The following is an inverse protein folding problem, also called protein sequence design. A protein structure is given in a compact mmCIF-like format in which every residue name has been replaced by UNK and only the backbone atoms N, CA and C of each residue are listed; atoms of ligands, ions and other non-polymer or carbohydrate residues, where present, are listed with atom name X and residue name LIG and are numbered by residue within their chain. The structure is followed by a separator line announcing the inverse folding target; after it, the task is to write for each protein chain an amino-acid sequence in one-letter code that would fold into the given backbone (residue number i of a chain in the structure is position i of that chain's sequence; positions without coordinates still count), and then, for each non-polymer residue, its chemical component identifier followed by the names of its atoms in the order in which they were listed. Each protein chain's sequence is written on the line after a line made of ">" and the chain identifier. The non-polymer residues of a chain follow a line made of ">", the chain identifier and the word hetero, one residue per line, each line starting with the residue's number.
data_IF_450580285555
#
_entry.id   IF_450580285555
#
_cell.length_a   1.000
_cell.length_b   1.000
_cell.length_c   1.000
_cell.angle_alpha   90.00
_cell.angle_beta   90.00
_cell.angle_gamma   90.00
#
_symmetry.space_group_name_H-M   'P 1'
#
loop_
_entity.id
_entity.type
_entity.pdbx_description
1 polymer ?
#
# COMPACT_ATOMS: atom_id res chain seq x y z
N UNK A 1 27.74 -24.14 28.80
CA UNK A 1 27.13 -25.16 27.96
C UNK A 1 26.06 -24.52 27.37
N UNK A 2 25.66 -24.32 26.36
CA UNK A 2 25.31 -24.03 25.50
C UNK A 2 25.00 -24.47 24.47
N UNK A 3 24.21 -25.71 24.01
CA UNK A 3 23.87 -26.27 23.20
C UNK A 3 23.01 -25.30 22.12
N UNK A 4 23.93 -24.61 20.94
CA UNK A 4 23.75 -23.55 20.08
C UNK A 4 23.93 -24.49 18.29
N UNK A 5 24.49 -25.40 18.63
CA UNK A 5 25.02 -25.71 17.49
C UNK A 5 23.54 -26.66 15.95
N UNK A 6 22.27 -26.95 16.91
CA UNK A 6 21.17 -27.53 15.52
C UNK A 6 20.40 -26.70 15.10
N UNK A 7 20.28 -25.81 15.48
CA UNK A 7 19.60 -24.62 14.59
C UNK A 7 19.72 -23.24 13.78
N UNK A 8 21.49 -24.03 12.99
CA UNK A 8 21.74 -22.81 12.89
C UNK A 8 22.00 -23.84 10.87
N UNK A 9 22.00 -24.91 10.91
CA UNK A 9 22.45 -25.87 9.79
C UNK A 9 21.17 -26.04 8.75
N UNK A 10 19.81 -25.46 9.37
CA UNK A 10 19.19 -25.43 8.47
C UNK A 10 18.86 -23.91 7.74
N UNK A 11 19.50 -23.08 7.55
CA UNK A 11 19.74 -22.23 6.90
C UNK A 11 20.73 -22.16 5.93
N UNK A 12 21.22 -23.14 5.37
CA UNK A 12 22.10 -23.10 4.39
C UNK A 12 22.02 -24.32 3.20
N UNK A 13 21.04 -23.86 2.16
CA UNK A 13 21.35 -24.91 1.29
C UNK A 13 20.70 -25.73 1.47
N UNK A 14 19.34 -25.86 1.02
CA UNK A 14 18.24 -26.73 0.59
C UNK A 14 17.73 -26.45 -0.84
N UNK A 15 18.58 -26.81 -1.98
CA UNK A 15 18.68 -26.89 -3.15
C UNK A 15 17.50 -28.54 -3.76
N UNK A 16 16.21 -27.54 -3.58
CA UNK A 16 15.49 -29.35 -3.91
C UNK A 16 15.18 -28.58 -4.74
N UNK A 17 14.72 -29.05 -6.40
CA UNK A 17 14.48 -28.96 -7.83
C UNK A 17 13.06 -28.90 -7.95
N UNK A 18 11.90 -29.25 -6.52
CA UNK A 18 11.00 -29.87 -7.12
C UNK A 18 9.31 -29.67 -5.79
N UNK A 19 9.51 -28.61 -5.85
CA UNK A 19 8.47 -28.04 -4.90
C UNK A 19 7.61 -26.74 -6.17
N UNK A 20 6.49 -27.35 -6.63
CA UNK A 20 5.39 -26.16 -6.90
C UNK A 20 5.16 -25.23 -5.47
N UNK A 21 5.68 -24.21 -5.62
CA UNK A 21 5.46 -23.15 -4.85
C UNK A 21 4.22 -22.73 -4.89
N UNK A 22 3.23 -23.40 -3.91
CA UNK A 22 1.81 -22.28 -3.56
C UNK A 22 2.36 -20.96 -2.83
N UNK A 23 1.64 -19.97 -3.15
CA UNK A 23 1.69 -18.75 -2.44
C UNK A 23 2.01 -18.70 -1.13
N UNK A 24 2.72 -18.91 -0.35
CA UNK A 24 3.08 -18.95 1.06
C UNK A 24 1.43 -18.31 1.69
N UNK A 25 0.90 -18.36 2.57
CA UNK A 25 -0.08 -17.58 3.28
C UNK A 25 0.45 -16.70 4.26
N UNK A 26 -0.35 -15.15 3.85
CA UNK A 26 -0.09 -14.27 5.10
C UNK A 26 0.67 -14.46 6.40
N UNK A 27 0.12 -15.64 6.75
CA UNK A 27 0.94 -16.22 8.17
C UNK A 27 1.82 -16.85 8.26
N UNK A 28 2.30 -17.38 6.99
CA UNK A 28 3.58 -17.72 7.05
C UNK A 28 4.63 -17.00 6.89
N UNK A 29 4.27 -15.90 6.31
CA UNK A 29 5.34 -14.72 5.96
C UNK A 29 5.54 -14.18 7.52
N UNK A 30 4.48 -14.22 8.13
CA UNK A 30 4.67 -13.17 9.65
C UNK A 30 5.32 -14.18 10.36
N UNK A 31 5.41 -15.21 10.24
CA UNK A 31 6.20 -16.76 10.98
C UNK A 31 7.85 -16.28 10.94
N UNK A 32 7.96 -16.70 9.66
CA UNK A 32 9.59 -16.30 8.94
C UNK A 32 10.17 -14.94 9.62
N UNK A 33 9.25 -13.56 9.31
CA UNK A 33 9.50 -12.47 10.04
C UNK A 33 10.00 -12.35 11.26
N UNK A 34 8.83 -13.16 12.38
CA UNK A 34 9.12 -12.85 13.74
C UNK A 34 10.53 -13.85 13.77
N UNK A 35 10.61 -15.18 13.32
CA UNK A 35 11.48 -15.62 13.40
C UNK A 35 13.05 -15.25 13.38
N UNK A 36 12.79 -14.22 12.12
CA UNK A 36 14.17 -13.16 11.72
C UNK A 36 14.44 -12.49 12.74
N UNK A 37 13.51 -11.77 13.42
CA UNK A 37 13.67 -10.54 14.23
C UNK A 37 13.92 -11.77 15.71
N UNK A 38 13.92 -12.88 16.00
CA UNK A 38 13.87 -13.11 17.44
C UNK A 38 15.77 -13.72 16.81
N UNK A 39 15.60 -14.10 15.78
CA UNK A 39 17.26 -14.16 15.60
C UNK A 39 18.21 -12.80 15.49
N UNK A 40 17.66 -12.13 14.54
CA UNK A 40 18.44 -10.87 15.27
C UNK A 40 18.77 -10.41 16.66
N UNK A 41 18.11 -10.23 17.77
CA UNK A 41 17.81 -10.65 18.86
C UNK A 41 18.99 -10.84 19.41
N UNK A 42 18.80 -12.49 19.06
CA UNK A 42 19.66 -13.39 19.68
C UNK A 42 20.71 -13.26 19.43
N UNK A 43 21.35 -12.78 18.06
CA UNK A 43 23.02 -12.63 17.44
C UNK A 43 23.23 -11.26 18.13
N UNK A 44 22.51 -10.52 17.83
CA UNK A 44 22.71 -8.75 18.63
C UNK A 44 23.84 -8.80 20.21
N UNK A 45 22.41 -10.10 20.94
CA UNK A 45 23.07 -10.26 22.79
C UNK A 45 24.12 -10.87 22.49
N UNK A 46 24.32 -11.99 21.19
CA UNK A 46 25.91 -12.48 21.50
C UNK A 46 26.70 -11.82 21.25
N UNK A 47 26.80 -10.57 20.27
CA UNK A 47 27.65 -9.52 19.58
C UNK A 47 28.20 -8.87 21.56
N UNK A 48 26.87 -8.41 22.10
CA UNK A 48 27.25 -7.34 23.38
C UNK A 48 27.57 -8.42 24.34
N UNK A 49 27.59 -9.81 24.60
CA UNK A 49 28.15 -10.42 25.74
C UNK A 49 29.37 -10.17 25.64
N UNK A 50 30.26 -9.56 26.66
CA UNK A 50 31.47 -9.77 27.43
C UNK A 50 32.21 -11.22 27.67
N UNK A 51 31.43 -12.16 28.00
CA UNK A 51 32.05 -13.84 28.06
C UNK A 51 32.01 -14.49 26.62
N UNK A 52 31.59 -13.71 25.59
CA UNK A 52 31.86 -14.25 24.29
C UNK A 52 33.07 -14.51 23.83
N UNK A 53 33.75 -15.39 22.51
CA UNK A 53 34.78 -15.45 22.12
C UNK A 53 34.66 -14.31 21.30
N UNK A 54 36.07 -13.59 20.45
CA UNK A 54 36.05 -12.63 19.38
C UNK A 54 35.58 -13.72 18.24
N UNK A 55 35.81 -14.88 17.89
CA UNK A 55 35.56 -15.82 17.18
C UNK A 55 33.84 -16.01 17.17
N UNK A 56 33.22 -16.14 17.82
CA UNK A 56 32.08 -16.24 18.56
C UNK A 56 31.35 -14.50 17.80
N UNK A 57 31.61 -13.54 18.31
CA UNK A 57 31.49 -12.13 18.00
C UNK A 57 31.36 -11.92 16.66
N UNK A 58 32.43 -12.74 15.78
CA UNK A 58 32.69 -12.08 14.52
C UNK A 58 31.62 -12.83 13.65
N UNK A 59 31.47 -14.18 14.01
CA UNK A 59 30.45 -14.76 13.07
C UNK A 59 29.23 -14.92 13.95
N UNK A 60 28.37 -13.82 14.42
CA UNK A 60 27.31 -13.29 15.14
C UNK A 60 27.02 -12.04 14.07
N UNK A 61 28.09 -11.32 13.80
CA UNK A 61 28.27 -9.83 13.34
C UNK A 61 28.04 -10.63 11.94
N UNK A 62 28.83 -11.60 11.32
CA UNK A 62 28.68 -12.10 9.84
C UNK A 62 27.07 -12.34 9.82
N UNK A 63 26.87 -12.92 10.43
CA UNK A 63 25.28 -13.69 10.39
C UNK A 63 24.39 -12.07 10.22
N UNK A 64 24.51 -11.59 10.99
CA UNK A 64 23.31 -10.12 11.12
C UNK A 64 23.57 -9.22 9.77
N UNK A 65 24.93 -9.20 9.75
CA UNK A 65 25.10 -8.74 8.14
C UNK A 65 23.98 -9.49 7.07
N UNK A 66 23.89 -10.58 7.36
CA UNK A 66 22.83 -11.26 6.12
C UNK A 66 21.77 -11.44 6.45
N UNK A 67 21.12 -11.07 8.04
CA UNK A 67 19.77 -9.81 7.93
C UNK A 67 19.56 -9.01 8.33
N UNK A 68 20.86 -8.30 7.65
CA UNK A 68 20.08 -6.61 7.58
C UNK A 68 19.28 -6.22 6.01
N UNK A 69 18.57 -5.12 6.42
CA UNK A 69 17.62 -4.84 5.47
C UNK A 69 18.25 -4.70 4.32
N UNK A 70 19.40 -4.33 3.83
CA UNK A 70 20.59 -4.04 2.74
C UNK A 70 20.22 -5.39 2.00
N UNK A 71 20.51 -6.94 2.40
CA UNK A 71 21.35 -8.18 2.24
C UNK A 71 19.56 -8.34 1.85
N UNK A 72 18.43 -8.42 2.58
CA UNK A 72 17.64 -9.32 2.34
C UNK A 72 17.12 -8.13 1.22
N UNK A 73 17.25 -6.96 0.53
CA UNK A 73 16.66 -6.13 -0.64
C UNK A 73 17.41 -6.64 -1.44
N UNK A 74 18.93 -6.81 -1.13
CA UNK A 74 19.55 -7.42 -2.83
C UNK A 74 19.38 -9.00 -3.33
N UNK A 75 18.89 -9.54 -1.69
CA UNK A 75 18.90 -11.05 -2.29
C UNK A 75 17.40 -11.43 -2.86
N UNK A 76 16.41 -9.96 -2.80
CA UNK A 76 14.94 -9.96 -2.96
C UNK A 76 14.83 -9.78 -4.62
N UNK A 77 15.96 -8.43 -4.91
CA UNK A 77 16.16 -7.63 -6.26
C UNK A 77 17.28 -9.12 -6.78
N UNK A 78 17.74 -9.54 -6.52
CA UNK A 78 17.92 -11.32 -7.40
C UNK A 78 17.33 -11.75 -7.49
N UNK A 79 16.65 -12.41 -6.85
CA UNK A 79 15.18 -13.04 -7.07
C UNK A 79 14.32 -12.37 -8.24
N UNK A 80 13.90 -10.69 -8.27
CA UNK A 80 13.12 -10.74 -9.11
C UNK A 80 14.02 -10.78 -10.58
N UNK A 81 15.40 -10.18 -10.32
CA UNK A 81 16.01 -10.07 -11.34
C UNK A 81 16.35 -11.70 -11.81
N UNK A 82 16.04 -12.88 -11.63
CA UNK A 82 16.23 -14.37 -11.77
C UNK A 82 14.53 -14.75 -12.54
N UNK A 83 13.93 -14.01 -12.22
CA UNK A 83 11.95 -14.20 -12.78
C UNK A 83 12.10 -13.42 -14.04
N UNK A 84 13.04 -12.17 -13.67
CA UNK A 84 12.82 -10.99 -15.10
C UNK A 84 13.45 -12.05 -16.13
N UNK A 85 14.54 -12.46 -16.19
CA UNK A 85 15.63 -12.78 -17.04
C UNK A 85 14.85 -14.30 -17.48
N UNK A 86 14.50 -15.12 -16.30
CA UNK A 86 13.42 -16.39 -17.06
C UNK A 86 12.55 -16.03 -18.20
N UNK A 87 11.87 -15.04 -17.76
CA UNK A 87 10.38 -14.18 -18.43
C UNK A 87 11.22 -13.97 -20.42
N UNK A 88 12.58 -13.30 -19.87
CA UNK A 88 12.45 -12.71 -21.14
C UNK A 88 13.61 -13.55 -21.96
N UNK A 89 13.72 -14.65 -21.39
CA UNK A 89 14.33 -16.38 -21.72
C UNK A 89 13.25 -16.89 -22.97
N UNK A 90 11.84 -16.56 -22.25
CA UNK A 90 10.76 -16.56 -23.08
C UNK A 90 10.51 -16.19 -24.04
N UNK A 91 10.34 -15.09 -23.42
CA UNK A 91 10.04 -14.19 -24.28
C UNK A 91 10.89 -13.97 -26.15
N UNK A 92 12.10 -14.43 -25.86
CA UNK A 92 12.54 -14.69 -26.91
C UNK A 92 13.23 -15.91 -27.68
N UNK A 93 12.06 -17.26 -26.59
CA UNK A 93 11.85 -18.13 -27.30
C UNK A 93 10.50 -18.56 -28.50
N UNK A 94 10.01 -16.91 -27.84
CA UNK A 94 8.25 -17.63 -28.54
C UNK A 94 8.17 -16.29 -29.38
N UNK A 95 9.50 -15.29 -30.23
CA UNK A 95 9.56 -14.32 -30.26
C UNK A 95 8.79 -12.90 -30.28
N UNK A 96 8.33 -12.97 -28.93
CA UNK A 96 7.44 -11.87 -28.45
C UNK A 96 8.22 -10.88 -28.32
N UNK A 97 8.38 -9.36 -28.93
CA UNK A 97 8.72 -8.20 -29.14
C UNK A 97 8.46 -7.03 -28.05
N UNK A 98 7.55 -7.56 -27.53
CA UNK A 98 6.90 -6.68 -26.40
C UNK A 98 6.20 -7.31 -25.55
N UNK A 99 6.27 -7.16 -23.73
CA UNK A 99 5.56 -7.53 -23.25
C UNK A 99 4.44 -6.79 -22.70
N UNK A 100 3.20 -6.71 -23.23
CA UNK A 100 2.11 -6.07 -23.11
C UNK A 100 0.75 -7.15 -23.06
N UNK A 101 -0.40 -6.75 -23.44
CA UNK A 101 -1.56 -7.32 -22.82
C UNK A 101 -1.94 -8.01 -24.11
N UNK A 102 -1.39 -7.78 -25.18
CA UNK A 102 -1.85 -8.67 -26.64
C UNK A 102 -1.03 -9.51 -26.46
N UNK A 103 0.40 -9.58 -26.11
CA UNK A 103 1.10 -10.84 -26.25
C UNK A 103 0.56 -11.51 -25.12
N UNK A 104 0.13 -10.91 -23.95
CA UNK A 104 0.10 -12.28 -23.27
C UNK A 104 -1.25 -13.17 -23.67
N UNK A 105 -2.17 -11.98 -24.23
CA UNK A 105 -3.56 -12.75 -24.99
C UNK A 105 -3.17 -14.03 -25.83
N UNK A 106 -2.33 -13.01 -26.79
CA UNK A 106 -2.06 -14.50 -27.70
C UNK A 106 -1.50 -15.43 -27.35
N UNK A 107 -0.47 -15.48 -26.32
CA UNK A 107 0.10 -16.79 -25.44
C UNK A 107 -0.83 -17.40 -24.99
N UNK A 108 -1.98 -16.88 -23.93
CA UNK A 108 -2.79 -17.71 -23.18
C UNK A 108 -3.87 -18.44 -24.48
N UNK A 109 -4.04 -18.09 -25.21
CA UNK A 109 -5.42 -18.33 -26.50
C UNK A 109 -4.05 -19.87 -26.91
N UNK A 110 -3.00 -19.83 -27.36
CA UNK A 110 -2.32 -20.82 -27.94
C UNK A 110 -1.57 -21.41 -26.81
N UNK A 111 -1.13 -21.40 -25.48
CA UNK A 111 -0.88 -22.36 -24.66
C UNK A 111 -1.28 -22.46 -23.85
N UNK A 112 -1.93 -21.73 -23.71
CA UNK A 112 -3.45 -22.49 -22.06
C UNK A 112 -4.26 -24.02 -22.56
N UNK A 113 -4.46 -24.14 -23.79
CA UNK A 113 -5.16 -25.40 -24.13
C UNK A 113 -4.22 -26.25 -24.28
N UNK A 114 -2.73 -26.39 -24.30
CA UNK A 114 -2.18 -27.08 -24.26
C UNK A 114 -1.45 -27.67 -22.72
N UNK A 115 -1.37 -27.05 -22.02
CA UNK A 115 -1.12 -27.01 -20.52
C UNK A 115 -1.96 -27.62 -19.70
N UNK A 116 -3.45 -27.23 -19.96
CA UNK A 116 -4.35 -27.84 -19.54
C UNK A 116 -4.70 -29.40 -20.02
N UNK A 117 -4.41 -29.22 -21.37
CA UNK A 117 -4.65 -30.81 -21.51
C UNK A 117 -3.70 -31.85 -21.22
N UNK A 118 -2.75 -31.40 -20.71
CA UNK A 118 -1.25 -31.82 -20.27
C UNK A 118 -1.55 -32.49 -18.56
N UNK A 119 -2.07 -31.00 -18.34
CA UNK A 119 -2.66 -31.04 -16.62
C UNK A 119 -3.97 -31.94 -16.35
N UNK A 120 -4.27 -31.95 -17.70
CA UNK A 120 -6.05 -32.91 -17.16
C UNK A 120 -6.85 -32.10 -16.61
N UNK A 121 -6.94 -30.76 -16.75
CA UNK A 121 -7.48 -29.66 -16.19
C UNK A 121 -8.81 -29.05 -17.43
N UNK A 122 -10.13 -29.42 -17.06
CA UNK A 122 -11.32 -28.73 -17.85
C UNK A 122 -11.28 -27.25 -17.19
N UNK A 123 -10.82 -26.45 -18.34
CA UNK A 123 -11.10 -25.19 -18.55
C UNK A 123 -11.72 -24.38 -20.14
N UNK A 124 -12.64 -23.37 -19.39
CA UNK A 124 -13.48 -23.20 -20.64
C UNK A 124 -12.40 -22.16 -21.18
N UNK A 125 -11.44 -22.46 -22.27
CA UNK A 125 -10.63 -21.50 -22.99
C UNK A 125 -11.39 -20.26 -23.80
N UNK A 126 -12.73 -21.13 -24.15
CA UNK A 126 -13.67 -19.52 -25.13
C UNK A 126 -14.21 -18.55 -24.37
N UNK A 127 -15.03 -18.68 -23.28
CA UNK A 127 -15.10 -17.75 -22.73
C UNK A 127 -14.23 -16.96 -22.06
N UNK A 128 -12.98 -17.19 -21.33
CA UNK A 128 -11.30 -16.56 -20.92
C UNK A 128 -11.50 -15.98 -22.54
N UNK A 129 -11.14 -16.19 -23.58
CA UNK A 129 -10.68 -15.71 -24.71
C UNK A 129 -11.89 -14.50 -24.75
N UNK A 130 -13.18 -14.51 -25.08
CA UNK A 130 -14.33 -13.81 -24.99
C UNK A 130 -14.27 -12.30 -24.04
N UNK A 131 -14.40 -13.17 -22.65
CA UNK A 131 -13.92 -12.20 -21.42
C UNK A 131 -12.82 -11.25 -22.01
N UNK A 132 -11.54 -11.64 -22.14
CA UNK A 132 -10.41 -10.33 -22.68
C UNK A 132 -10.64 -10.09 -23.65
N UNK A 133 -10.92 -10.76 -24.49
CA UNK A 133 -11.05 -9.31 -26.08
C UNK A 133 -11.54 -8.52 -26.20
N UNK A 134 -12.41 -7.54 -25.19
CA UNK A 134 -12.13 -6.14 -25.41
C UNK A 134 -10.89 -5.31 -24.88
N UNK A 135 -9.85 -6.46 -24.21
CA UNK A 135 -8.76 -5.84 -23.96
C UNK A 135 -7.50 -5.79 -24.99
N UNK A 136 -7.89 -6.72 -25.86
CA UNK A 136 -7.03 -7.30 -26.77
C UNK A 136 -7.00 -5.68 -28.37
N UNK A 137 -5.97 -6.26 -29.02
CA UNK A 137 -6.18 -5.64 -30.34
C UNK A 137 -7.10 -5.52 -30.79
N UNK A 138 -7.64 -3.80 -31.40
CA UNK A 138 -8.95 -3.80 -31.83
C UNK A 138 -10.14 -3.81 -30.77
N UNK A 139 -10.28 -4.09 -29.91
CA UNK A 139 -10.86 -3.96 -28.85
C UNK A 139 -11.43 -2.76 -27.99
N UNK A 140 -12.46 -2.32 -27.55
CA UNK A 140 -13.10 -1.27 -26.72
C UNK A 140 -11.76 -0.40 -25.85
N UNK A 141 -11.17 -1.48 -25.10
CA UNK A 141 -9.98 -0.99 -24.35
C UNK A 141 -9.02 -1.54 -24.59
N UNK A 142 -8.53 -1.41 -25.45
CA UNK A 142 -7.14 -1.98 -26.16
C UNK A 142 -5.86 -0.98 -25.26
N UNK A 143 -6.01 0.34 -25.20
CA UNK A 143 -5.29 1.03 -24.57
C UNK A 143 -5.08 1.26 -23.25
N UNK A 144 -5.83 0.46 -22.29
CA UNK A 144 -6.16 0.64 -21.23
C UNK A 144 -4.70 -0.50 -20.47
N UNK A 145 -4.54 -1.59 -21.56
CA UNK A 145 -3.22 -2.45 -20.97
C UNK A 145 -1.96 -2.85 -21.81
N UNK A 146 -2.44 -1.83 -22.90
CA UNK A 146 -1.22 -1.97 -24.09
C UNK A 146 -0.49 -0.95 -24.17
N UNK A 147 -0.74 0.47 -23.84
CA UNK A 147 0.46 1.24 -23.68
C UNK A 147 1.30 1.61 -22.96
N UNK A 148 2.54 1.29 -22.94
CA UNK A 148 3.58 1.40 -22.43
C UNK A 148 3.44 2.23 -21.19
N UNK A 149 3.46 1.32 -20.28
CA UNK A 149 3.59 1.69 -18.68
C UNK A 149 4.25 3.08 -18.79
N UNK A 150 4.56 4.11 -18.71
CA UNK A 150 5.56 5.48 -18.63
C UNK A 150 6.47 4.80 -17.27
N UNK A 151 7.22 4.57 -17.60
CA UNK A 151 8.73 4.55 -16.47
C UNK A 151 9.08 5.33 -15.68
N UNK A 152 8.30 6.93 -16.10
CA UNK A 152 8.62 7.98 -15.69
C UNK A 152 7.59 8.01 -14.09
N UNK A 153 6.29 7.27 -14.39
CA UNK A 153 5.29 7.22 -12.98
C UNK A 153 6.39 6.30 -11.43
N UNK A 154 7.09 5.38 -12.28
CA UNK A 154 8.25 5.04 -11.00
C UNK A 154 8.85 6.02 -10.12
N UNK A 155 9.48 7.61 -11.05
CA UNK A 155 10.29 7.94 -10.71
C UNK A 155 9.74 9.32 -10.46
N UNK A 156 8.90 9.65 -10.40
CA UNK A 156 7.80 10.71 -10.10
C UNK A 156 7.29 10.67 -8.68
N UNK A 157 8.04 11.60 -7.87
CA UNK A 157 7.87 12.14 -6.52
C UNK A 157 6.35 12.74 -6.09
N UNK A 158 5.53 12.84 -6.81
CA UNK A 158 4.28 13.17 -6.33
C UNK A 158 3.20 12.55 -7.21
N UNK A 159 2.57 11.90 -6.97
CA UNK A 159 1.80 11.50 -8.20
C UNK A 159 0.05 11.26 -7.69
N UNK A 160 -0.94 11.86 -8.51
CA UNK A 160 -2.16 12.08 -8.38
C UNK A 160 -3.31 10.82 -9.54
N UNK A 161 -3.58 10.34 -8.86
CA UNK A 161 -4.47 8.91 -9.68
C UNK A 161 -5.95 9.82 -9.55
N UNK A 162 -6.42 10.71 -10.39
CA UNK A 162 -8.05 10.47 -10.64
C UNK A 162 -9.16 9.85 -10.66
N UNK A 163 -9.77 9.35 -9.81
CA UNK A 163 -10.46 8.42 -10.20
C UNK A 163 -12.00 8.37 -10.20
N UNK A 164 -12.85 9.55 -10.28
CA UNK A 164 -13.75 9.69 -9.98
C UNK A 164 -14.86 9.63 -11.48
N UNK A 165 -14.10 9.61 -12.68
CA UNK A 165 -15.05 9.53 -14.10
C UNK A 165 -15.01 8.07 -14.19
N UNK A 166 -14.30 7.25 -13.66
CA UNK A 166 -14.21 5.36 -13.85
C UNK A 166 -14.54 4.94 -12.37
N UNK A 167 -14.84 5.42 -11.45
CA UNK A 167 -15.20 4.48 -10.37
C UNK A 167 -16.93 3.72 -10.48
N UNK A 168 -17.45 3.89 -11.45
CA UNK A 168 -18.52 3.50 -11.81
C UNK A 168 -18.64 2.54 -12.89
N UNK A 169 -17.04 2.32 -13.30
CA UNK A 169 -17.13 1.10 -14.44
C UNK A 169 -16.38 -0.21 -13.57
N UNK A 170 -17.38 -0.97 -13.60
CA UNK A 170 -16.88 -2.49 -13.04
C UNK A 170 -15.88 -3.21 -13.88
N UNK A 171 -15.28 -2.58 -14.89
CA UNK A 171 -14.32 -2.92 -15.62
C UNK A 171 -13.10 -2.30 -14.95
N UNK A 172 -12.93 -1.00 -15.78
CA UNK A 172 -12.20 -0.26 -15.27
C UNK A 172 -11.40 0.22 -14.12
N UNK A 173 -12.32 0.31 -13.44
CA UNK A 173 -12.26 0.63 -11.72
C UNK A 173 -11.37 -0.55 -11.07
N UNK A 174 -11.24 -1.69 -11.00
CA UNK A 174 -10.51 -2.49 -10.51
C UNK A 174 -9.47 -2.74 -11.21
N UNK A 175 -9.11 -2.51 -12.60
CA UNK A 175 -7.82 -2.57 -13.53
C UNK A 175 -6.80 -1.35 -13.08
N UNK A 176 -7.75 -0.18 -12.41
CA UNK A 176 -7.01 1.25 -12.35
C UNK A 176 -6.87 0.72 -10.91
N UNK A 177 -7.56 0.53 -9.51
CA UNK A 177 -6.86 -0.40 -8.56
C UNK A 177 -5.57 -0.81 -8.36
N UNK A 178 -5.26 -2.04 -9.08
CA UNK A 178 -4.24 -3.12 -9.12
C UNK A 178 -3.39 -2.21 -9.60
N UNK A 179 -3.16 -1.06 -10.87
CA UNK A 179 -2.06 0.11 -11.42
C UNK A 179 -1.68 0.55 -9.94
N UNK A 180 -2.40 1.25 -9.49
CA UNK A 180 -2.19 1.58 -8.17
C UNK A 180 -1.24 1.32 -7.00
N UNK A 181 -2.18 -0.05 -6.71
CA UNK A 181 -1.52 -1.03 -5.81
C UNK A 181 -0.43 -1.28 -6.12
N UNK A 182 0.37 -1.96 -7.63
CA UNK A 182 1.38 -1.98 -7.81
C UNK A 182 2.40 -0.31 -8.23
N UNK A 183 2.26 -0.02 -8.36
CA UNK A 183 3.20 1.03 -8.26
C UNK A 183 3.44 1.32 -7.11
N UNK A 184 2.38 2.04 -5.96
CA UNK A 184 2.80 1.79 -4.62
C UNK A 184 3.74 1.01 -3.69
N UNK A 185 3.11 -0.49 -4.09
CA UNK A 185 4.22 -1.04 -4.07
C UNK A 185 5.36 -1.25 -3.89
N UNK A 186 5.80 -1.43 -5.47
CA UNK A 186 6.81 -0.98 -6.03
C UNK A 186 7.80 -0.40 -5.52
N UNK A 187 7.45 1.22 -5.14
CA UNK A 187 7.50 2.31 -4.83
C UNK A 187 8.13 1.86 -3.48
N UNK A 188 7.14 1.50 -2.17
CA UNK A 188 7.60 1.21 -1.18
C UNK A 188 8.79 0.17 -0.91
N UNK A 189 8.58 -1.07 -1.59
CA UNK A 189 9.81 -1.77 -1.27
C UNK A 189 10.99 -1.44 -2.36
N UNK A 190 10.96 -0.68 -3.33
CA UNK A 190 12.11 -0.30 -3.99
C UNK A 190 13.19 1.15 -3.73
N UNK A 191 12.49 1.79 -3.72
CA UNK A 191 12.54 3.32 -3.85
C UNK A 191 13.09 3.59 -2.04
N UNK A 192 14.00 4.25 -1.75
CA UNK A 192 14.78 4.98 -1.02
C UNK A 192 13.70 5.90 -0.49
N UNK A 193 13.89 6.36 1.06
CA UNK A 193 13.46 7.73 1.52
C UNK A 193 11.88 7.46 2.16
N UNK A 194 11.43 8.35 2.57
CA UNK A 194 9.45 8.15 3.05
C UNK A 194 8.18 8.32 1.74
N UNK A 195 7.49 7.32 2.11
CA UNK A 195 6.59 7.18 0.77
C UNK A 195 5.38 7.45 1.55
N UNK A 196 4.12 8.42 0.92
CA UNK A 196 3.42 8.52 1.43
C UNK A 196 2.36 8.35 0.79
N UNK A 197 1.10 7.41 1.01
CA UNK A 197 -0.08 7.27 0.28
C UNK A 197 -1.18 7.72 0.90
N UNK A 198 -2.05 8.45 0.38
CA UNK A 198 -3.33 9.13 0.93
C UNK A 198 -4.31 8.52 -0.30
N UNK A 199 -5.19 7.93 0.44
CA UNK A 199 -6.77 7.56 -0.17
C UNK A 199 -7.92 8.06 0.31
N UNK A 200 -8.18 9.43 -0.86
CA UNK A 200 -9.39 10.22 -0.19
C UNK A 200 -10.44 9.14 -1.06
N UNK A 201 -11.68 9.74 -0.01
CA UNK A 201 -13.28 8.91 -0.28
C UNK A 201 -12.73 7.12 0.37
N UNK A 202 -11.93 7.03 1.01
CA UNK A 202 -11.49 5.76 0.80
C UNK A 202 -13.51 4.84 1.69
N UNK A 203 -13.43 5.23 1.37
CA UNK A 203 -15.31 4.10 1.51
C UNK A 203 -15.47 3.17 0.38
N UNK A 204 -14.95 4.21 -1.06
CA UNK A 204 -15.25 3.76 -2.28
C UNK A 204 -14.68 2.37 -2.43
N UNK A 205 -12.83 2.54 -2.20
CA UNK A 205 -11.87 1.63 -1.85
C UNK A 205 -12.11 0.50 -1.33
N UNK A 206 -12.86 0.94 0.34
CA UNK A 206 -13.18 -0.29 0.90
C UNK A 206 -13.88 -1.23 0.64
N UNK A 207 -14.89 -0.53 0.09
CA UNK A 207 -16.27 -1.38 -0.44
C UNK A 207 -15.53 -2.32 -1.88
N UNK A 208 -14.79 -2.59 -1.90
CA UNK A 208 -14.07 -2.95 -3.05
C UNK A 208 -13.13 -4.34 -2.26
N UNK A 209 -13.46 -5.82 -2.27
CA UNK A 209 -12.71 -6.77 -1.10
C UNK A 209 -11.18 -6.46 -1.58
N UNK A 210 -10.83 -6.52 -2.61
CA UNK A 210 -9.24 -6.33 -3.48
C UNK A 210 -9.38 -5.02 -2.52
N UNK A 211 -9.05 -4.25 -2.64
CA UNK A 211 -8.56 -3.18 -2.22
C UNK A 211 -8.95 -2.78 -0.68
N UNK A 212 -10.24 -3.61 -0.25
CA UNK A 212 -9.94 -3.55 1.32
C UNK A 212 -8.54 -4.08 2.18
N UNK A 213 -8.68 -5.54 1.12
CA UNK A 213 -7.38 -6.54 1.61
C UNK A 213 -6.11 -5.82 1.19
N UNK A 214 -5.93 -5.15 0.41
CA UNK A 214 -4.48 -4.14 -0.08
C UNK A 214 -4.69 -3.00 1.38
N UNK A 215 -5.44 -2.36 1.74
CA UNK A 215 -5.32 -1.11 2.50
C UNK A 215 -4.81 -1.95 4.05
N UNK A 216 -5.25 -3.31 4.33
CA UNK A 216 -5.43 -4.04 5.48
C UNK A 216 -3.94 -4.16 5.40
N UNK A 217 -3.01 -4.96 4.65
CA UNK A 217 -1.91 -5.21 4.16
C UNK A 217 -1.05 -3.92 4.41
N UNK A 218 -1.46 -2.85 3.37
CA UNK A 218 -0.27 -1.79 3.83
C UNK A 218 -0.43 -0.95 5.34
N UNK A 219 -1.40 -0.72 5.91
CA UNK A 219 -1.60 -0.43 7.41
C UNK A 219 -0.94 -1.59 8.30
N UNK A 220 -0.28 -2.84 8.00
CA UNK A 220 0.51 -3.70 8.56
C UNK A 220 1.66 -3.85 8.12
N UNK A 221 1.98 -3.25 7.31
CA UNK A 221 3.72 -3.56 6.76
C UNK A 221 3.79 -2.04 6.06
N UNK A 222 3.54 -1.33 5.85
CA UNK A 222 3.55 0.31 5.28
C UNK A 222 5.38 0.67 5.95
N UNK A 223 5.26 1.05 7.78
CA UNK A 223 5.62 1.05 8.52
C UNK A 223 7.24 0.56 8.37
N UNK A 224 7.49 -0.51 7.93
CA UNK A 224 8.50 -1.54 7.86
C UNK A 224 9.67 -0.84 6.63
N UNK A 225 8.87 -0.55 5.52
CA UNK A 225 9.25 0.51 4.20
C UNK A 225 9.23 1.84 4.42
N UNK A 226 9.45 2.21 5.60
CA UNK A 226 9.23 4.08 5.77
C UNK A 226 8.15 4.41 4.67
N UNK A 227 7.25 3.99 4.95
CA UNK A 227 5.63 4.21 4.35
C UNK A 227 4.49 4.63 5.16
N UNK A 228 3.80 5.59 4.89
CA UNK A 228 2.79 6.29 5.81
C UNK A 228 1.69 5.66 4.14
N UNK A 229 0.64 5.17 5.45
CA UNK A 229 -0.82 5.40 4.61
C UNK A 229 -1.79 5.92 5.19
N UNK A 230 -2.51 7.05 4.91
CA UNK A 230 -3.39 7.53 5.22
C UNK A 230 -4.61 7.03 4.25
N UNK A 231 -6.53 7.26 4.78
CA UNK A 231 -7.28 7.48 4.37
C UNK A 231 -8.08 8.70 4.99
N UNK A 232 -8.83 9.23 3.99
CA UNK A 232 -9.31 9.95 4.25
C UNK A 232 -11.01 10.00 3.79
N UNK A 233 -11.99 10.09 4.71
CA UNK A 233 -13.69 9.38 4.99
C UNK A 233 -14.66 10.51 5.27
N UNK A 234 -15.43 11.12 4.86
CA UNK A 234 -16.59 11.59 5.24
C UNK A 234 -17.34 11.52 6.74
N UNK A 235 -17.04 10.19 6.83
CA UNK A 235 -17.75 9.24 7.92
C UNK A 235 -17.25 7.91 8.46
N UNK A 236 -17.13 8.11 9.94
CA UNK A 236 -16.27 6.86 10.40
C UNK A 236 -16.77 5.52 10.19
N UNK A 237 -17.86 5.32 9.75
CA UNK A 237 -19.05 4.54 10.16
C UNK A 237 -18.27 3.74 8.36
N UNK A 238 -18.04 4.72 7.21
CA UNK A 238 -17.21 4.29 6.20
C UNK A 238 -16.52 2.70 6.61
N UNK A 239 -15.40 3.33 7.28
CA UNK A 239 -14.47 2.29 8.17
C UNK A 239 -14.77 1.20 9.13
N UNK A 240 -15.42 1.46 9.67
CA UNK A 240 -16.27 0.67 10.80
C UNK A 240 -17.19 0.01 10.55
N UNK A 241 -17.49 -0.29 9.47
CA UNK A 241 -18.33 -1.29 8.87
C UNK A 241 -18.15 -2.28 8.52
N UNK A 242 -16.78 -1.73 7.71
CA UNK A 242 -15.54 -3.03 6.71
C UNK A 242 -15.19 -3.99 7.83
N UNK A 243 -15.25 -5.31 7.76
CA UNK A 243 -15.08 -5.92 8.59
C UNK A 243 -13.48 -6.49 8.22
N UNK A 244 -13.27 -6.06 6.85
CA UNK A 244 -11.79 -6.31 6.92
C UNK A 244 -10.82 -5.60 7.13
N UNK A 245 -11.11 -3.92 6.78
CA UNK A 245 -10.07 -3.23 7.45
C UNK A 245 -10.13 -2.50 8.48
N UNK A 246 -11.67 -2.24 9.48
CA UNK A 246 -11.92 -2.20 10.59
C UNK A 246 -10.58 -1.82 11.78
N UNK A 247 -10.28 -2.76 11.94
CA UNK A 247 -9.38 -3.18 13.15
C UNK A 247 -7.55 -2.95 12.35
N UNK A 248 -7.87 -3.37 11.54
CA UNK A 248 -6.25 -2.57 10.60
C UNK A 248 -5.68 -1.28 10.64
N UNK A 249 -7.05 -0.46 10.26
CA UNK A 249 -6.70 0.96 10.71
C UNK A 249 -6.98 1.54 11.86
N UNK A 250 -8.00 1.60 12.79
CA UNK A 250 -8.07 1.76 14.02
C UNK A 250 -6.67 1.41 14.71
N UNK A 251 -6.26 0.04 14.68
CA UNK A 251 -5.35 -0.53 15.29
C UNK A 251 -3.66 -0.28 14.96
N UNK A 252 -3.82 0.12 13.68
CA UNK A 252 -1.83 0.45 13.18
C UNK A 252 -2.39 2.36 12.81
N UNK A 253 -3.40 3.09 12.89
CA UNK A 253 -3.05 4.59 13.00
C UNK A 253 -2.22 5.01 14.29
N UNK A 254 -1.34 5.63 13.87
CA UNK A 254 -0.98 6.34 15.18
C UNK A 254 -1.17 8.04 15.14
N UNK A 255 -2.10 8.37 13.89
CA UNK A 255 -2.50 9.52 14.62
C UNK A 255 -3.93 10.07 13.66
N UNK A 256 -4.85 10.02 14.37
CA UNK A 256 -6.24 10.57 13.62
C UNK A 256 -6.26 12.29 13.56
N UNK A 257 -7.07 12.60 12.55
CA UNK A 257 -7.22 14.03 12.17
C UNK A 257 -9.06 14.13 11.79
N UNK A 258 -9.64 15.13 13.18
CA UNK A 258 -10.89 15.40 12.65
C UNK A 258 -11.16 16.57 12.61
N UNK A 259 -11.82 16.70 11.77
CA UNK A 259 -12.74 18.25 11.14
C UNK A 259 -13.84 18.52 12.47
N UNK A 260 -14.81 19.26 11.90
CA UNK A 260 -15.73 19.49 12.65
C UNK A 260 -16.95 18.55 12.82
N UNK A 261 -16.84 18.08 13.88
CA UNK A 261 -18.22 17.11 13.97
C UNK A 261 -18.98 17.58 14.44
N UNK A 262 -19.56 18.87 14.58
CA UNK A 262 -20.99 19.22 14.90
C UNK A 262 -22.04 18.93 14.45
N UNK A 263 -22.60 17.94 13.13
CA UNK A 263 -23.41 17.60 12.65
C UNK A 263 -23.57 15.97 13.18
N UNK A 264 -22.25 15.54 13.98
CA UNK A 264 -22.33 13.91 14.68
C UNK A 264 -22.67 13.92 15.93
N UNK A 265 -23.02 15.08 16.39
CA UNK A 265 -23.15 15.22 17.74
C UNK A 265 -24.19 13.68 18.75
N UNK A 266 -25.26 13.51 18.10
CA UNK A 266 -25.97 12.98 18.41
C UNK A 266 -25.34 11.16 18.01
N UNK A 267 -24.66 11.08 17.26
CA UNK A 267 -24.10 9.60 16.95
C UNK A 267 -22.34 9.54 17.46
N UNK A 268 -22.08 10.65 18.95
CA UNK A 268 -20.55 10.88 18.60
C UNK A 268 -20.52 9.64 19.54
N UNK A 269 -21.14 9.16 20.19
CA UNK A 269 -20.15 8.21 21.04
C UNK A 269 -19.91 7.17 20.77
N UNK A 270 -20.69 6.63 19.87
CA UNK A 270 -19.66 5.72 18.59
C UNK A 270 -18.56 5.76 18.28
N UNK A 271 -18.14 7.08 17.97
CA UNK A 271 -16.62 7.79 17.28
C UNK A 271 -16.01 7.40 18.67
N UNK A 272 -16.53 8.09 19.81
CA UNK A 272 -15.42 8.32 20.89
C UNK A 272 -15.10 7.14 21.31
N UNK A 273 -15.87 5.86 21.10
CA UNK A 273 -15.79 5.06 21.96
C UNK A 273 -14.51 4.20 20.81
N UNK A 274 -14.68 4.18 19.22
CA UNK A 274 -14.41 3.68 18.67
C UNK A 274 -12.59 3.94 17.95
N UNK A 275 -12.20 5.63 18.85
CA UNK A 275 -11.12 6.22 18.47
C UNK A 275 -10.68 6.30 19.70
N UNK A 276 -11.19 5.75 21.20
CA UNK A 276 -10.56 5.52 22.76
C UNK A 276 -10.59 7.05 22.81
N UNK A 277 -11.58 8.47 22.41
CA UNK A 277 -11.67 9.52 22.78
C UNK A 277 -12.12 9.66 24.13
N UNK A 278 -11.55 10.48 24.67
CA UNK A 278 -11.40 11.05 26.60
C UNK A 278 -12.77 12.22 25.90
N UNK A 279 -13.17 12.64 27.43
CA UNK A 279 -14.59 13.22 27.80
C UNK A 279 -13.77 14.76 27.32
N UNK A 280 -12.35 14.62 27.60
CA UNK A 280 -11.87 15.85 27.04
C UNK A 280 -11.71 16.36 25.73
N UNK A 281 -11.27 15.11 25.30
CA UNK A 281 -10.88 14.96 23.83
C UNK A 281 -12.44 15.49 22.54
N UNK A 282 -13.72 14.81 23.58
CA UNK A 282 -15.00 15.65 23.01
C UNK A 282 -14.92 16.72 22.86
N UNK A 283 -15.06 17.38 24.74
CA UNK A 283 -15.24 18.66 24.71
C UNK A 283 -13.98 19.46 23.90
N UNK A 284 -12.70 19.32 23.37
CA UNK A 284 -12.26 19.92 22.48
C UNK A 284 -12.64 19.96 20.28
N UNK A 285 -12.77 18.86 20.35
CA UNK A 285 -13.61 18.55 18.95
C UNK A 285 -14.49 19.50 18.93
N UNK A 286 -15.88 19.32 19.78
CA UNK A 286 -16.66 20.18 19.48
C UNK A 286 -16.53 21.86 19.59
N UNK A 287 -15.19 22.82 20.24
CA UNK A 287 -14.71 23.82 19.62
C UNK A 287 -14.19 24.27 18.73
N UNK A 288 -14.01 22.79 17.47
CA UNK A 288 -13.28 23.03 16.21
C UNK A 288 -14.19 24.00 15.62
N UNK A 289 -13.63 25.36 14.80
CA UNK A 289 -14.21 26.19 13.91
C UNK A 289 -15.06 27.12 14.73
N UNK A 290 -14.94 27.40 15.97
CA UNK A 290 -16.25 28.40 17.01
C UNK A 290 -15.15 29.34 16.80
N UNK A 291 -14.18 29.37 16.79
CA UNK A 291 -13.09 30.58 16.96
C UNK A 291 -13.37 31.83 15.94
N UNK A 292 -14.21 33.12 16.27
CA UNK A 292 -14.05 34.06 15.02
C UNK A 292 -12.58 34.23 14.72
N UNK A 293 -12.17 34.23 13.08
CA UNK A 293 -11.33 35.47 12.91
C UNK A 293 -10.76 37.04 13.78
N UNK A 294 -9.77 36.79 14.12
CA UNK A 294 -9.50 38.53 14.49
C UNK A 294 -9.11 39.08 13.40
N UNK A 295 -9.52 40.72 13.19
CA UNK A 295 -9.07 41.07 11.84
C UNK A 295 -8.09 41.40 12.15
N UNK A 296 -7.12 41.46 11.04
CA UNK A 296 -5.77 41.29 10.34
C UNK A 296 -5.10 40.12 10.17
N UNK A 297 -5.83 38.82 10.69
CA UNK A 297 -5.66 37.29 10.60
C UNK A 297 -6.08 37.17 9.07
N UNK A 298 -5.23 36.13 8.60
CA UNK A 298 -5.34 34.73 7.60
C UNK A 298 -6.70 34.27 8.07
N UNK A 299 -7.57 33.84 6.97
CA UNK A 299 -8.44 32.74 7.66
C UNK A 299 -7.99 31.32 7.90
N UNK A 300 -8.42 31.06 9.14
CA UNK A 300 -7.82 29.77 9.18
C UNK A 300 -9.02 28.58 9.74
N UNK A 301 -8.54 27.15 9.45
CA UNK A 301 -9.39 26.16 9.61
C UNK A 301 -8.80 25.27 11.12
N UNK A 302 -9.36 25.10 12.07
CA UNK A 302 -9.25 24.14 12.91
C UNK A 302 -9.28 22.74 12.60
N UNK A 303 -8.31 21.71 13.61
CA UNK A 303 -8.71 20.22 13.14
C UNK A 303 -7.68 19.67 14.53
N UNK A 304 -8.82 18.81 14.86
CA UNK A 304 -8.40 18.13 16.05
C UNK A 304 -7.36 16.88 15.65
N UNK A 305 -6.17 17.07 16.51
CA UNK A 305 -5.43 15.77 15.69
C UNK A 305 -4.97 14.91 17.30
N UNK A 306 -5.41 13.85 17.05
CA UNK A 306 -4.88 12.96 18.22
C UNK A 306 -4.01 12.08 18.06
N UNK A 307 -2.79 12.03 18.68
CA UNK A 307 -1.61 11.26 18.90
C UNK A 307 -1.22 10.81 19.80
N UNK A 308 -1.38 8.98 19.82
CA UNK A 308 -1.52 8.26 20.72
C UNK A 308 -2.64 8.48 22.09
N UNK A 309 -1.96 8.79 23.27
CA UNK A 309 -3.09 9.38 24.26
C UNK A 309 -3.17 10.61 24.13
N UNK A 310 -2.52 11.52 23.52
CA UNK A 310 -2.81 13.22 23.20
C UNK A 310 -3.33 13.65 22.20
N UNK A 311 -4.13 14.59 22.58
CA UNK A 311 -5.15 15.02 21.26
C UNK A 311 -5.38 16.61 21.86
N UNK A 312 -5.37 17.57 20.63
CA UNK A 312 -5.38 19.15 20.63
C UNK A 312 -5.86 18.96 19.58
N UNK A 313 -6.78 20.95 19.68
CA UNK A 313 -7.09 21.17 18.33
C UNK A 313 -6.04 22.17 18.00
N UNK A 314 -5.63 22.53 16.68
CA UNK A 314 -4.47 23.14 16.08
C UNK A 314 -5.27 24.00 14.79
N UNK A 315 -5.39 25.16 15.03
CA UNK A 315 -5.44 25.95 13.54
C UNK A 315 -4.41 25.93 12.19
N UNK A 316 -5.20 25.87 11.32
CA UNK A 316 -4.05 25.91 10.16
C UNK A 316 -4.32 27.21 9.15
N UNK A 317 -3.61 28.03 9.21
CA UNK A 317 -3.50 28.82 7.90
C UNK A 317 -2.95 28.89 6.78
N UNK A 318 -3.42 29.03 5.93
CA UNK A 318 -3.01 29.32 4.73
C UNK A 318 -2.72 30.63 3.90
N UNK A 319 -1.93 30.97 3.00
CA UNK A 319 -1.59 31.53 1.73
C UNK A 319 -2.52 32.19 1.59
N UNK A 320 -3.01 33.40 1.19
CA UNK A 320 -4.63 33.57 0.24
C UNK A 320 -4.57 33.07 -0.95
N UNK A 321 -3.17 33.27 -1.55
CA UNK A 321 -2.84 32.52 -3.19
C UNK A 321 -3.24 31.30 -2.94
N UNK A 322 -2.38 30.46 -2.06
CA UNK A 322 -2.60 28.69 -2.10
C UNK A 322 -4.42 28.51 -1.65
N UNK A 323 -4.99 28.88 -0.73
CA UNK A 323 -6.54 28.48 -0.59
C UNK A 323 -7.38 29.37 -2.00
N UNK A 324 -6.91 30.44 -2.64
CA UNK A 324 -7.71 30.41 -3.91
C UNK A 324 -7.35 29.73 -5.20
N UNK A 325 -5.94 28.96 -4.84
CA UNK A 325 -5.17 28.10 -5.84
C UNK A 325 -6.51 26.61 -5.86
N UNK A 326 -7.01 26.15 -5.24
CA UNK A 326 -8.10 24.92 -4.96
C UNK A 326 -9.13 25.43 -4.27
N UNK A 327 -10.15 26.39 -3.84
CA UNK A 327 -11.12 26.33 -3.15
C UNK A 327 -12.75 26.02 -4.23
N UNK A 328 -12.76 25.17 -3.58
CA UNK A 328 -14.47 24.86 -4.48
C UNK A 328 -15.67 25.86 -4.14
N UNK A 329 -15.45 27.08 -3.69
CA UNK A 329 -16.59 27.95 -3.18
C UNK A 329 -16.61 28.28 -4.66
N UNK A 330 -18.19 27.98 -4.54
CA UNK A 330 -18.43 28.86 -6.75
C UNK A 330 -18.44 30.26 -6.37
N UNK A 331 -18.50 31.49 -5.77
CA UNK A 331 -18.18 32.94 -5.62
C UNK A 331 -16.73 33.37 -5.90
N UNK A 332 -15.69 32.19 -5.04
CA UNK A 332 -14.00 32.80 -5.07
C UNK A 332 -13.75 31.93 -6.28
N UNK A 333 -14.52 30.79 -6.67
CA UNK A 333 -14.15 30.42 -8.51
C UNK A 333 -14.09 31.17 -9.14
N UNK A 334 -15.17 32.03 -8.91
CA UNK A 334 -16.23 32.95 -10.00
C UNK A 334 -15.13 34.21 -10.32
N UNK A 335 -14.81 34.57 -8.73
CA UNK A 335 -13.77 35.93 -8.66
C UNK A 335 -11.98 35.47 -9.03
N UNK A 336 -12.12 34.29 -8.96
CA UNK A 336 -10.66 34.16 -9.68
C UNK A 336 -10.54 33.94 -11.55
N UNK A 337 -11.35 33.08 -11.68
CA UNK A 337 -11.72 33.34 -13.14
C UNK A 337 -11.91 35.41 -13.64
N UNK A 338 -12.35 36.05 -13.21
CA UNK A 338 -12.81 37.41 -14.08
C UNK A 338 -11.21 37.67 -13.41
N UNK A 339 -10.44 37.79 -12.26
CA UNK A 339 -9.01 37.89 -12.28
C UNK A 339 -8.53 37.32 -13.44
N UNK A 340 -8.13 36.15 -13.84
CA UNK A 340 -7.49 35.66 -14.74
C UNK A 340 -7.82 36.16 -16.39
N UNK A 341 -9.10 37.12 -16.12
CA UNK A 341 -9.41 37.55 -17.77
C UNK A 341 -8.75 39.04 -17.96
#
# INVERSE_FOLDING_TARGET
>A
RYGASEDIDDITDGEDESATEQPESAASQDKRQERNLRLRDKLQAVIDDNAATEGEKRNAKSQLLRLTPEVIESKYLQHINRKIDKIERQRKKMRVTELNFNSYYEFAIERIPQILKEAHVSFAINEFATILKPFYKGGEMEYTLNNDMDSSLFNEKFIVFEIDKIKENPVLFPIVVLIIMDVFTQKMLLKEGRKCLVIEEAWKAIATPVMATYIQYLYKTARKHWAMVGVVTQEIQDVTESKIVKEAIINNSGVFMLLDQSKFKDKFDNIKKTLALTDIDCKKIFTINRLENKEGRSPFKEVFIKRGQEGDVYGIEEPPECYMSYTTEKVEKLALKLYKK
#
